data_IF_289283933757
#
_entry.id   IF_289283933757
#
_cell.length_a   1.000
_cell.length_b   1.000
_cell.length_c   1.000
_cell.angle_alpha   90.00
_cell.angle_beta   90.00
_cell.angle_gamma   90.00
#
_symmetry.space_group_name_H-M   'P 1'
#
loop_
_entity.id
_entity.type
_entity.pdbx_description
1 polymer ?
#
# COMPACT_ATOMS: atom_id res chain seq x y z
N UNK A 1 32.54 -35.13 25.22
CA UNK A 1 33.53 -34.36 24.21
C UNK A 1 32.80 -33.23 23.35
N UNK A 2 31.44 -32.56 23.97
CA UNK A 2 30.34 -31.68 23.74
C UNK A 2 30.61 -30.68 24.52
N UNK A 3 31.49 -30.10 25.39
CA UNK A 3 31.31 -29.09 26.41
C UNK A 3 32.14 -28.02 26.28
N UNK A 4 33.23 -28.19 25.01
CA UNK A 4 34.35 -27.07 25.45
C UNK A 4 34.26 -26.50 23.64
N UNK A 5 32.93 -26.24 23.22
CA UNK A 5 33.45 -25.56 21.72
C UNK A 5 32.73 -24.41 21.67
N UNK A 6 32.03 -23.96 23.48
CA UNK A 6 30.94 -22.89 23.68
C UNK A 6 31.47 -21.37 23.98
N UNK A 7 33.21 -21.82 24.81
CA UNK A 7 33.90 -21.03 24.72
C UNK A 7 34.63 -20.03 23.90
N UNK A 8 34.46 -20.33 22.45
CA UNK A 8 35.31 -19.69 21.40
C UNK A 8 34.61 -18.49 21.08
N UNK A 9 33.56 -18.31 20.95
CA UNK A 9 32.31 -17.79 19.87
C UNK A 9 32.23 -16.17 20.45
N UNK A 10 32.86 -14.98 20.34
CA UNK A 10 32.27 -14.08 20.96
C UNK A 10 30.88 -13.80 20.60
N UNK A 11 29.89 -13.80 21.72
CA UNK A 11 28.23 -13.62 20.89
C UNK A 11 28.48 -12.06 20.81
N UNK A 12 28.59 -11.26 19.95
CA UNK A 12 28.41 -10.05 19.47
C UNK A 12 26.97 -9.84 19.35
N UNK A 13 26.17 -9.03 20.58
CA UNK A 13 25.76 -8.66 20.87
C UNK A 13 25.33 -7.44 20.31
N UNK A 14 24.21 -7.85 18.74
CA UNK A 14 24.45 -6.54 17.76
C UNK A 14 23.39 -5.45 19.00
N UNK A 15 24.39 -4.37 18.97
CA UNK A 15 23.58 -3.57 19.73
C UNK A 15 22.68 -2.41 18.10
N UNK A 16 21.21 -2.41 18.48
CA UNK A 16 20.29 -2.19 17.91
C UNK A 16 20.85 -0.77 18.12
N UNK A 17 21.31 0.00 16.99
CA UNK A 17 21.33 1.75 16.89
C UNK A 17 20.31 2.41 17.58
N UNK A 18 20.48 3.48 18.93
CA UNK A 18 19.90 3.97 19.11
C UNK A 18 18.82 5.11 18.24
N UNK A 19 19.42 5.02 17.01
CA UNK A 19 18.75 5.78 15.84
C UNK A 19 17.42 4.61 15.41
N UNK A 20 16.90 4.09 15.73
CA UNK A 20 15.51 3.25 15.83
C UNK A 20 14.64 3.92 17.06
N UNK A 21 15.08 4.35 17.79
CA UNK A 21 14.16 4.65 18.84
C UNK A 21 13.90 6.14 19.05
N UNK A 22 14.43 6.76 18.18
CA UNK A 22 13.83 8.18 18.61
C UNK A 22 12.93 8.81 16.74
N UNK A 23 12.70 7.51 16.44
CA UNK A 23 11.57 8.30 15.22
C UNK A 23 9.79 7.69 16.18
N UNK A 24 9.10 8.63 16.70
CA UNK A 24 8.06 8.84 16.89
C UNK A 24 7.01 8.57 15.44
N UNK A 25 6.42 7.52 15.67
CA UNK A 25 5.58 7.03 14.27
C UNK A 25 4.58 8.93 13.68
N UNK A 26 4.57 9.10 12.50
CA UNK A 26 4.13 10.13 12.25
C UNK A 26 2.31 10.21 12.77
N UNK A 27 1.63 8.61 13.01
CA UNK A 27 0.68 8.79 13.65
C UNK A 27 0.85 7.48 14.35
N UNK A 28 -0.71 7.67 15.60
CA UNK A 28 -0.46 6.55 16.82
C UNK A 28 -0.62 4.83 16.19
N UNK A 29 0.05 4.16 16.80
CA UNK A 29 -0.18 2.55 16.61
C UNK A 29 -1.89 2.19 16.53
N UNK A 30 -2.82 3.06 17.31
CA UNK A 30 -4.45 2.74 16.86
C UNK A 30 -5.07 3.93 17.12
N UNK A 31 -5.80 4.10 16.64
CA UNK A 31 -6.72 5.71 16.20
C UNK A 31 -7.58 5.14 17.57
N UNK A 32 -7.24 6.34 18.59
CA UNK A 32 -8.38 6.41 19.76
C UNK A 32 -9.73 5.95 19.45
N UNK A 33 -10.01 4.70 19.98
CA UNK A 33 -11.78 4.67 20.21
C UNK A 33 -12.40 5.87 20.23
N UNK A 34 -12.38 6.61 21.20
CA UNK A 34 -12.94 7.47 22.13
C UNK A 34 -12.94 8.77 21.32
N UNK A 35 -12.32 9.05 20.39
CA UNK A 35 -12.06 10.75 19.68
C UNK A 35 -12.39 10.32 18.15
N UNK A 36 -13.79 9.78 18.06
CA UNK A 36 -14.38 10.51 16.80
C UNK A 36 -14.00 11.59 15.91
N UNK A 37 -13.22 11.68 15.37
CA UNK A 37 -12.30 12.57 14.57
C UNK A 37 -12.82 12.09 13.29
N UNK A 38 -14.12 12.46 12.51
CA UNK A 38 -14.48 12.35 11.10
C UNK A 38 -13.77 12.68 9.86
N UNK A 39 -13.84 12.31 9.01
CA UNK A 39 -13.06 12.55 7.58
C UNK A 39 -13.08 14.14 7.27
N UNK A 40 -14.38 14.31 7.37
CA UNK A 40 -14.14 15.76 7.83
C UNK A 40 -13.52 16.77 8.66
N UNK A 41 -13.79 16.33 9.86
CA UNK A 41 -12.42 16.89 10.74
C UNK A 41 -11.06 16.57 10.23
N UNK A 42 -11.01 15.83 10.14
CA UNK A 42 -9.48 15.29 9.34
C UNK A 42 -8.84 16.24 8.02
N UNK A 43 -10.19 16.60 7.62
CA UNK A 43 -9.87 17.41 6.35
C UNK A 43 -9.82 19.10 6.27
N UNK A 44 -10.78 19.33 7.44
CA UNK A 44 -10.83 20.89 7.32
C UNK A 44 -10.49 21.15 8.61
N UNK A 45 -9.80 20.61 10.03
CA UNK A 45 -9.07 21.03 11.23
C UNK A 45 -7.98 21.38 10.43
N UNK A 46 -7.32 20.88 9.68
CA UNK A 46 -6.13 20.95 9.10
C UNK A 46 -5.09 22.11 9.55
N UNK A 47 -4.00 22.55 10.26
CA UNK A 47 -3.86 24.37 10.99
C UNK A 47 -3.50 24.97 8.81
N UNK A 48 -4.04 25.77 8.80
CA UNK A 48 -3.48 26.24 7.53
C UNK A 48 -2.90 27.98 7.67
N UNK A 49 -2.04 27.97 6.53
CA UNK A 49 -1.26 29.28 6.76
C UNK A 49 -2.33 30.37 5.93
N UNK A 50 -2.49 31.77 6.18
CA UNK A 50 -3.36 32.71 5.25
C UNK A 50 -3.72 32.30 3.57
N UNK A 51 -2.57 32.14 3.09
CA UNK A 51 -2.09 31.58 1.69
C UNK A 51 -2.72 30.32 1.11
N UNK A 52 -2.36 29.22 2.20
CA UNK A 52 -2.97 27.99 2.09
C UNK A 52 -4.58 28.01 1.95
N UNK A 53 -5.06 28.93 3.18
CA UNK A 53 -6.12 29.12 3.26
C UNK A 53 -7.19 29.37 2.12
N UNK A 54 -6.56 30.85 1.49
CA UNK A 54 -7.13 31.27 0.18
C UNK A 54 -6.81 29.93 -0.58
N UNK A 55 -6.18 29.13 -1.07
CA UNK A 55 -5.79 28.17 -1.96
C UNK A 55 -6.89 27.09 -1.73
N UNK A 56 -7.07 26.88 -0.80
CA UNK A 56 -8.04 25.73 -0.34
C UNK A 56 -9.58 26.14 0.01
N UNK A 57 -9.77 27.47 0.51
CA UNK A 57 -11.33 27.74 -0.15
C UNK A 57 -11.36 27.72 -1.40
N UNK A 58 -10.26 28.69 -2.13
CA UNK A 58 -10.53 28.85 -3.93
C UNK A 58 -10.63 27.37 -4.35
N UNK A 59 -10.00 26.20 -4.35
CA UNK A 59 -10.46 24.69 -4.46
C UNK A 59 -11.49 23.99 -4.18
N UNK A 60 -11.88 24.45 -2.75
CA UNK A 60 -12.80 23.91 -2.01
C UNK A 60 -14.41 24.93 -2.67
N UNK A 61 -14.35 25.82 -3.23
CA UNK A 61 -15.20 26.80 -3.80
C UNK A 61 -15.62 26.08 -5.65
N UNK A 62 -14.60 25.86 -6.31
CA UNK A 62 -14.46 25.23 -7.63
C UNK A 62 -15.10 24.02 -7.54
N UNK A 63 -15.06 22.70 -6.52
CA UNK A 63 -15.35 21.76 -6.31
C UNK A 63 -16.36 21.71 -5.91
N UNK A 64 -16.91 22.71 -4.53
CA UNK A 64 -18.18 23.18 -3.85
C UNK A 64 -19.91 23.14 -4.57
N UNK A 65 -19.11 24.14 -5.95
CA UNK A 65 -20.11 25.05 -6.52
C UNK A 65 -20.95 24.17 -7.51
N UNK A 66 -20.09 23.25 -7.98
CA UNK A 66 -20.27 21.90 -8.92
C UNK A 66 -21.23 20.93 -8.41
N UNK A 67 -21.16 20.62 -7.20
CA UNK A 67 -21.36 19.71 -6.46
C UNK A 67 -23.04 19.98 -5.32
N UNK A 68 -23.25 21.14 -4.87
CA UNK A 68 -23.91 21.87 -3.99
C UNK A 68 -25.43 22.07 -5.03
N UNK A 69 -24.91 22.82 -6.40
CA UNK A 69 -26.06 22.72 -7.38
C UNK A 69 -26.78 21.55 -8.06
N UNK A 70 -25.35 20.37 -7.80
CA UNK A 70 -26.39 19.26 -8.26
C UNK A 70 -27.33 18.33 -6.85
N UNK A 71 -26.24 18.40 -5.69
CA UNK A 71 -27.17 17.64 -4.85
C UNK A 71 -28.69 18.20 -3.86
N UNK A 72 -28.45 19.84 -4.23
CA UNK A 72 -29.79 20.69 -4.05
C UNK A 72 -30.67 20.93 -4.98
N UNK A 73 -30.79 20.35 -6.08
CA UNK A 73 -31.70 20.81 -7.03
C UNK A 73 -33.12 19.82 -7.28
N UNK A 74 -34.24 20.20 -6.54
CA UNK A 74 -35.77 19.86 -6.46
C UNK A 74 -36.15 18.86 -7.94
N UNK A 75 -35.42 19.26 -9.17
CA UNK A 75 -35.21 18.31 -10.13
C UNK A 75 -34.59 17.47 -10.73
N UNK A 76 -33.35 17.15 -10.03
CA UNK A 76 -32.51 15.94 -9.96
C UNK A 76 -33.25 14.39 -9.72
N UNK A 77 -33.07 13.48 -10.78
CA UNK A 77 -33.43 12.42 -10.49
C UNK A 77 -32.47 11.33 -8.82
N UNK A 78 -33.07 11.16 -8.14
CA UNK A 78 -33.35 10.27 -7.05
C UNK A 78 -31.44 9.54 -6.75
N UNK A 79 -31.70 8.93 -8.31
CA UNK A 79 -30.16 7.85 -7.93
C UNK A 79 -28.71 9.04 -8.12
N UNK A 80 -29.09 10.24 -8.81
CA UNK A 80 -27.69 11.26 -9.48
C UNK A 80 -27.79 11.91 -8.19
N UNK A 81 -28.50 12.57 -7.14
CA UNK A 81 -28.37 12.85 -6.10
C UNK A 81 -27.89 12.05 -5.22
N UNK A 82 -28.36 10.93 -5.08
CA UNK A 82 -27.19 9.57 -4.09
C UNK A 82 -25.69 9.85 -4.56
N UNK A 83 -25.63 9.97 -6.27
CA UNK A 83 -24.56 9.88 -6.47
C UNK A 83 -23.44 11.19 -5.93
N UNK A 84 -23.92 12.11 -6.23
CA UNK A 84 -23.51 13.30 -6.19
C UNK A 84 -23.13 13.33 -4.29
N UNK A 85 -23.97 12.68 -3.23
CA UNK A 85 -23.96 12.85 -2.13
C UNK A 85 -22.51 11.51 -1.93
N UNK A 86 -22.69 10.87 -2.36
CA UNK A 86 -21.44 9.27 -1.85
C UNK A 86 -20.37 9.91 -2.65
N UNK A 87 -20.03 10.84 -3.38
CA UNK A 87 -19.27 11.44 -4.63
C UNK A 87 -18.54 12.30 -3.43
N UNK A 88 -19.54 13.39 -2.76
CA UNK A 88 -19.12 14.00 -1.87
C UNK A 88 -18.15 13.52 -0.39
N UNK A 89 -18.54 12.67 0.37
CA UNK A 89 -18.39 11.72 1.01
C UNK A 89 -17.02 11.30 0.93
N UNK A 90 -16.56 11.15 -0.16
CA UNK A 90 -15.69 10.31 -0.64
C UNK A 90 -14.17 11.41 -1.39
N UNK A 91 -14.65 12.23 -1.32
CA UNK A 91 -13.66 13.76 -1.66
C UNK A 91 -13.28 13.68 -0.26
N UNK A 92 -14.27 13.71 0.61
CA UNK A 92 -14.02 13.84 2.25
C UNK A 92 -13.76 12.82 3.03
N UNK A 93 -13.05 12.00 2.84
CA UNK A 93 -12.78 10.73 3.25
C UNK A 93 -11.13 10.90 3.49
N UNK A 94 -11.22 9.90 5.08
CA UNK A 94 -10.32 10.45 5.89
C UNK A 94 -9.07 9.47 5.34
N UNK A 95 -7.80 9.71 6.54
CA UNK A 95 -6.86 8.92 6.45
C UNK A 95 -7.35 7.60 6.96
N UNK A 96 -7.14 6.71 6.24
CA UNK A 96 -7.19 4.86 6.57
C UNK A 96 -6.80 4.72 7.45
N UNK A 97 -5.19 5.02 8.33
CA UNK A 97 -4.83 4.50 9.52
C UNK A 97 -5.85 5.11 10.45
N UNK A 98 -5.83 6.24 10.14
CA UNK A 98 -6.88 7.15 11.10
C UNK A 98 -8.08 6.27 11.41
N UNK A 99 -9.11 6.04 10.56
CA UNK A 99 -10.10 5.43 10.47
C UNK A 99 -10.54 4.40 11.30
N UNK A 100 -11.53 4.73 12.22
CA UNK A 100 -12.17 3.99 13.12
C UNK A 100 -13.07 2.44 12.26
N UNK A 101 -13.58 1.02 12.63
CA UNK A 101 -13.43 0.29 12.30
C UNK A 101 -14.98 0.40 11.30
N UNK A 102 -15.66 1.07 11.90
CA UNK A 102 -16.93 2.14 11.27
C UNK A 102 -16.97 2.43 10.26
N UNK A 103 -16.03 3.86 10.37
CA UNK A 103 -15.99 4.51 9.21
C UNK A 103 -15.00 3.27 7.71
N UNK A 104 -14.08 2.54 8.38
CA UNK A 104 -13.86 1.28 7.00
C UNK A 104 -15.05 0.82 6.47
N UNK A 105 -15.78 0.37 7.16
CA UNK A 105 -17.09 -0.37 7.01
C UNK A 105 -18.07 0.24 5.77
N UNK A 106 -18.58 2.20 6.33
CA UNK A 106 -19.02 3.13 5.58
C UNK A 106 -18.54 3.20 4.50
N UNK A 107 -17.23 3.47 4.40
CA UNK A 107 -16.39 3.36 3.02
C UNK A 107 -16.10 2.19 1.93
N UNK A 108 -16.61 1.33 2.84
CA UNK A 108 -16.57 -0.15 1.68
C UNK A 108 -17.99 -0.19 1.29
N UNK A 109 -19.40 0.07 1.87
CA UNK A 109 -20.36 0.35 1.64
C UNK A 109 -20.43 1.84 -0.16
N UNK A 110 -19.87 2.55 0.34
CA UNK A 110 -19.93 3.87 -0.53
C UNK A 110 -19.21 3.52 -1.36
N UNK A 111 -18.01 2.99 -1.46
CA UNK A 111 -17.23 2.78 -2.53
C UNK A 111 -17.87 1.53 -3.91
N UNK A 112 -18.39 0.13 -2.51
CA UNK A 112 -19.29 -0.36 -3.78
C UNK A 112 -20.71 0.07 -4.05
N UNK A 113 -21.52 1.02 -3.24
CA UNK A 113 -22.78 1.33 -4.25
C UNK A 113 -21.79 2.36 -5.57
N UNK A 114 -20.96 3.55 -5.18
CA UNK A 114 -20.60 4.05 -6.44
C UNK A 114 -20.18 3.06 -7.15
N UNK A 115 -19.55 2.15 -7.24
CA UNK A 115 -18.67 1.18 -8.35
C UNK A 115 -19.95 0.57 -9.19
N UNK A 116 -21.13 -0.21 -8.71
CA UNK A 116 -22.32 -0.47 -9.08
C UNK A 116 -23.15 0.52 -9.45
N UNK A 117 -23.47 1.73 -9.13
CA UNK A 117 -24.34 3.00 -10.13
C UNK A 117 -23.41 2.74 -11.43
N UNK A 118 -22.22 3.03 -11.26
CA UNK A 118 -21.32 3.28 -12.40
C UNK A 118 -20.85 2.14 -13.54
N UNK A 119 -20.60 0.71 -13.22
CA UNK A 119 -20.42 -0.54 -14.06
C UNK A 119 -21.82 -1.21 -13.94
N UNK A 120 -22.69 -1.18 -13.10
CA UNK A 120 -24.19 -2.21 -12.78
C UNK A 120 -23.81 -3.54 -12.96
N UNK A 121 -23.07 -3.52 -12.05
CA UNK A 121 -22.35 -4.60 -11.54
C UNK A 121 -22.23 -5.05 -9.82
N UNK A 122 -22.36 -6.00 -9.60
CA UNK A 122 -22.12 -5.96 -7.80
C UNK A 122 -20.56 -6.29 -7.56
N UNK A 123 -20.28 -5.93 -6.54
CA UNK A 123 -18.80 -5.73 -6.26
C UNK A 123 -18.90 -6.40 -4.92
N UNK A 124 -17.81 -7.40 -4.79
CA UNK A 124 -17.42 -7.68 -3.11
C UNK A 124 -16.54 -7.10 -2.52
N UNK A 125 -16.27 -6.55 -1.71
CA UNK A 125 -15.25 -5.70 -1.32
C UNK A 125 -15.42 -6.02 0.33
N UNK A 126 -13.61 -5.68 1.17
CA UNK A 126 -13.52 -6.11 2.12
C UNK A 126 -12.32 -5.64 2.73
N UNK A 127 -12.19 -5.14 4.00
CA UNK A 127 -11.25 -4.82 4.18
C UNK A 127 -10.39 -5.74 5.76
N UNK A 128 -9.25 -6.28 5.47
CA UNK A 128 -8.68 -7.07 6.33
C UNK A 128 -7.50 -6.55 7.75
N UNK A 129 -8.08 -6.02 9.02
CA UNK A 129 -6.73 -5.36 9.93
C UNK A 129 -5.35 -6.61 9.49
N UNK A 130 -4.50 -6.15 10.37
CA UNK A 130 -2.82 -6.98 10.55
C UNK A 130 -3.79 -7.59 12.03
N UNK A 131 -3.28 -8.90 11.25
CA UNK A 131 -3.17 -9.79 12.58
C UNK A 131 -2.25 -9.68 13.63
N UNK A 132 -2.68 -9.64 15.21
CA UNK A 132 -1.94 -9.17 16.12
C UNK A 132 -0.95 -9.65 16.36
N UNK A 133 0.55 -9.89 16.68
CA UNK A 133 1.63 -10.46 17.07
C UNK A 133 1.86 -11.44 15.98
N UNK A 134 1.24 -11.29 15.17
CA UNK A 134 2.24 -12.27 13.49
C UNK A 134 2.90 -11.66 12.60
N UNK A 135 4.38 -12.06 12.63
CA UNK A 135 4.69 -11.62 11.59
C UNK A 135 4.54 -12.62 10.45
N UNK A 136 4.57 -12.09 8.41
CA UNK A 136 5.02 -13.04 7.48
C UNK A 136 6.37 -12.42 7.23
N UNK A 137 6.67 -14.00 6.97
CA UNK A 137 7.77 -13.75 6.13
C UNK A 137 8.01 -14.70 5.00
N UNK A 138 8.64 -14.37 3.92
CA UNK A 138 8.32 -15.08 2.49
C UNK A 138 10.25 -15.51 2.27
N UNK A 139 10.16 -16.74 1.86
CA UNK A 139 11.84 -17.17 1.60
C UNK A 139 11.62 -17.83 0.35
N UNK A 140 12.19 -17.62 -0.72
CA UNK A 140 12.53 -17.94 -1.90
C UNK A 140 13.84 -18.48 -2.23
N UNK A 141 13.71 -19.80 -2.47
CA UNK A 141 14.71 -20.57 -2.89
C UNK A 141 15.31 -20.46 -4.14
N UNK A 142 16.29 -19.52 -4.55
CA UNK A 142 17.10 -19.50 -5.65
C UNK A 142 17.50 -21.30 -6.42
N UNK A 143 18.08 -21.90 -5.50
CA UNK A 143 17.97 -22.87 -6.45
C UNK A 143 17.03 -24.23 -7.28
N UNK A 144 16.16 -23.63 -6.17
CA UNK A 144 14.92 -24.50 -6.99
C UNK A 144 14.41 -23.81 -8.11
N UNK A 145 14.70 -22.24 -8.75
CA UNK A 145 13.65 -21.53 -9.28
C UNK A 145 14.63 -22.02 -10.88
N UNK A 146 13.52 -21.90 -12.01
CA UNK A 146 14.21 -22.30 -13.36
C UNK A 146 13.96 -21.42 -14.28
N UNK A 147 13.49 -20.14 -13.54
CA UNK A 147 13.11 -19.06 -14.91
C UNK A 147 11.88 -18.90 -15.42
N UNK A 148 10.81 -20.16 -15.10
CA UNK A 148 9.92 -20.04 -15.87
C UNK A 148 8.93 -18.58 -16.28
N UNK A 149 9.06 -17.68 -15.09
CA UNK A 149 8.17 -16.30 -15.18
C UNK A 149 6.99 -16.93 -14.35
N UNK A 150 6.50 -17.91 -13.98
CA UNK A 150 4.76 -18.70 -13.86
C UNK A 150 4.60 -17.82 -12.49
N UNK A 151 5.65 -17.27 -11.40
CA UNK A 151 5.46 -16.58 -10.33
C UNK A 151 4.45 -14.93 -10.64
N UNK A 152 5.74 -14.53 -12.22
CA UNK A 152 5.33 -13.21 -12.50
C UNK A 152 4.31 -13.07 -12.80
N UNK A 153 3.47 -14.39 -13.89
CA UNK A 153 2.56 -13.97 -14.26
C UNK A 153 1.39 -14.46 -13.40
N UNK A 154 1.53 -15.10 -12.38
CA UNK A 154 0.54 -15.22 -11.19
C UNK A 154 0.07 -13.92 -10.63
N UNK A 155 1.62 -12.85 -10.44
CA UNK A 155 1.71 -11.97 -9.49
C UNK A 155 0.70 -10.88 -10.21
N UNK A 156 0.78 -10.71 -11.66
CA UNK A 156 0.38 -9.41 -12.38
C UNK A 156 -1.48 -10.13 -12.73
N UNK A 157 -1.82 -11.23 -12.42
CA UNK A 157 -3.16 -11.45 -12.80
C UNK A 157 -4.24 -11.17 -11.46
N UNK A 158 -3.40 -12.06 -10.09
CA UNK A 158 -3.94 -11.63 -8.98
C UNK A 158 -4.05 -10.34 -8.55
N UNK A 159 -3.03 -9.46 -8.80
CA UNK A 159 -3.39 -8.06 -8.43
C UNK A 159 -3.64 -6.71 -9.39
N UNK A 160 -4.43 -7.31 -10.31
CA UNK A 160 -4.74 -6.51 -11.27
C UNK A 160 -4.24 -5.38 -12.89
N UNK A 161 -3.03 -6.07 -12.40
CA UNK A 161 -1.91 -5.28 -12.77
C UNK A 161 -1.82 -4.90 -14.12
N UNK A 162 -1.56 -3.06 -14.83
CA UNK A 162 -2.03 -3.28 -15.99
C UNK A 162 -1.05 -3.83 -17.09
N UNK A 163 -1.44 -4.43 -17.96
CA UNK A 163 -0.85 -5.01 -19.07
C UNK A 163 -0.65 -3.98 -20.44
N UNK A 164 -1.16 -2.99 -19.96
CA UNK A 164 -0.36 -2.06 -21.57
C UNK A 164 0.97 -1.03 -21.14
N UNK A 165 1.19 -0.75 -19.60
CA UNK A 165 2.10 -0.85 -19.09
C UNK A 165 3.35 -1.50 -18.84
N UNK A 166 3.06 -3.01 -19.27
CA UNK A 166 3.80 -4.08 -18.75
C UNK A 166 4.62 -4.15 -17.22
N UNK A 167 3.65 -3.32 -16.32
CA UNK A 167 4.13 -3.49 -15.22
C UNK A 167 4.39 -4.33 -14.53
N UNK A 168 5.39 -5.17 -13.52
CA UNK A 168 5.59 -5.98 -12.61
C UNK A 168 6.26 -6.09 -11.17
N UNK A 169 5.24 -6.43 -10.38
CA UNK A 169 5.95 -6.18 -8.96
C UNK A 169 6.99 -7.17 -8.68
N UNK A 170 7.42 -8.36 -9.60
CA UNK A 170 8.37 -9.69 -9.52
C UNK A 170 9.20 -9.12 -10.47
N UNK A 171 10.30 -9.35 -10.53
CA UNK A 171 11.18 -9.13 -11.53
C UNK A 171 12.31 -10.49 -11.61
N UNK A 172 12.39 -11.85 -12.76
CA UNK A 172 13.20 -12.88 -12.66
C UNK A 172 14.65 -12.09 -13.04
N UNK A 173 14.97 -12.26 -13.18
CA UNK A 173 16.71 -11.80 -13.43
C UNK A 173 17.68 -13.50 -13.67
N UNK A 174 18.07 -13.92 -14.54
CA UNK A 174 18.98 -15.02 -15.15
C UNK A 174 20.30 -14.28 -14.85
N UNK A 175 21.07 -15.30 -14.35
CA UNK A 175 22.67 -14.83 -14.20
C UNK A 175 23.43 -16.09 -14.24
N UNK A 176 24.53 -16.07 -14.73
CA UNK A 176 25.76 -17.01 -14.75
C UNK A 176 26.26 -17.78 -13.54
N UNK A 177 26.15 -18.71 -13.23
CA UNK A 177 26.72 -19.19 -12.33
C UNK A 177 28.54 -18.39 -12.22
N UNK A 178 28.32 -18.31 -10.79
CA UNK A 178 30.07 -17.42 -10.56
C UNK A 178 29.44 -15.97 -10.60
N UNK A 179 28.84 -15.24 -10.84
CA UNK A 179 28.21 -13.84 -10.64
C UNK A 179 26.92 -14.02 -9.79
N UNK A 180 26.74 -13.34 -8.61
CA UNK A 180 25.40 -13.01 -7.81
C UNK A 180 25.15 -11.02 -8.32
N UNK A 181 25.63 -10.35 -9.34
CA UNK A 181 25.57 -9.14 -9.34
C UNK A 181 24.38 -8.86 -10.12
N UNK A 182 23.76 -8.11 -9.87
CA UNK A 182 22.34 -7.57 -11.10
C UNK A 182 22.60 -6.77 -11.91
N UNK A 183 23.92 -6.31 -12.17
CA UNK A 183 24.42 -5.65 -12.92
C UNK A 183 25.21 -6.47 -14.25
N UNK A 184 25.13 -7.81 -13.85
CA UNK A 184 25.28 -8.45 -15.01
C UNK A 184 24.39 -9.59 -15.36
N UNK A 185 22.93 -9.53 -14.45
CA UNK A 185 22.04 -10.40 -14.77
C UNK A 185 20.78 -9.65 -16.07
N UNK A 186 20.39 -10.08 -16.74
CA UNK A 186 19.49 -10.32 -17.37
C UNK A 186 18.13 -10.51 -17.11
N UNK A 187 17.00 -9.69 -17.21
CA UNK A 187 15.62 -9.58 -16.77
C UNK A 187 14.90 -9.81 -18.44
N UNK A 188 15.22 -9.89 -19.12
CA UNK A 188 14.78 -9.86 -20.79
C UNK A 188 15.40 -11.13 -21.52
N UNK A 189 15.40 -12.44 -21.23
CA UNK A 189 15.82 -13.41 -21.80
C UNK A 189 14.55 -14.37 -22.37
N UNK A 190 14.68 -14.94 -23.81
CA UNK A 190 13.58 -15.10 -24.47
C UNK A 190 14.36 -16.39 -25.13
N UNK A 191 15.00 -17.34 -24.32
CA UNK A 191 15.42 -18.51 -24.78
C UNK A 191 14.50 -19.94 -23.84
N UNK A 192 14.64 -21.06 -24.19
CA UNK A 192 14.66 -21.99 -22.77
C UNK A 192 15.13 -21.91 -22.39
N UNK A 193 14.19 -22.13 -21.16
CA UNK A 193 14.84 -22.16 -19.42
C UNK A 193 15.02 -23.66 -18.74
N UNK A 194 15.54 -24.06 -17.70
CA UNK A 194 16.84 -23.24 -17.24
C UNK A 194 17.42 -23.05 -18.25
N UNK A 195 18.85 -22.13 -18.77
CA UNK A 195 19.82 -22.41 -19.33
C UNK A 195 21.25 -23.03 -18.80
N UNK A 196 21.76 -23.36 -19.23
CA UNK A 196 23.16 -24.29 -18.59
C UNK A 196 23.85 -23.50 -18.16
N UNK A 197 24.50 -23.64 -17.29
CA UNK A 197 25.51 -22.54 -16.27
C UNK A 197 24.83 -21.46 -16.01
N UNK A 198 23.55 -21.15 -15.66
CA UNK A 198 22.79 -20.14 -15.39
C UNK A 198 22.23 -20.65 -14.28
N UNK A 199 21.40 -19.38 -13.31
CA UNK A 199 20.42 -19.52 -12.35
C UNK A 199 19.83 -18.48 -12.58
N UNK A 200 18.53 -18.52 -12.00
CA UNK A 200 17.48 -17.35 -11.88
C UNK A 200 16.89 -17.05 -10.22
N UNK A 201 17.30 -15.40 -9.80
CA UNK A 201 16.69 -14.86 -8.85
C UNK A 201 15.95 -13.93 -8.78
N UNK A 202 14.72 -14.23 -8.29
CA UNK A 202 13.46 -13.17 -8.24
C UNK A 202 13.91 -11.94 -7.48
N UNK A 203 13.83 -10.67 -7.90
CA UNK A 203 13.77 -9.11 -6.49
C UNK A 203 11.78 -9.09 -6.55
N UNK A 204 11.54 -8.73 -5.46
CA UNK A 204 10.17 -8.15 -5.34
C UNK A 204 10.47 -6.99 -4.10
N UNK A 205 9.16 -6.83 -3.52
CA UNK A 205 8.91 -5.91 -2.69
C UNK A 205 9.69 -6.84 -1.42
N UNK A 206 10.53 -6.92 -0.66
CA UNK A 206 11.24 -7.35 0.39
C UNK A 206 10.36 -7.09 1.29
N UNK A 207 9.50 -5.90 1.87
CA UNK A 207 8.94 -5.96 3.43
C UNK A 207 9.71 -5.84 4.14
N UNK A 208 10.74 -4.54 4.18
CA UNK A 208 11.95 -4.61 4.93
C UNK A 208 11.13 -3.67 6.51
N UNK A 209 12.16 -4.76 7.28
CA UNK A 209 11.75 -4.35 8.53
C UNK A 209 11.99 -2.74 9.17
N UNK A 210 12.66 -2.43 8.52
CA UNK A 210 13.09 -0.71 8.66
C UNK A 210 13.14 -0.04 7.17
N UNK A 211 11.81 0.02 6.37
CA UNK A 211 11.51 0.12 5.18
C UNK A 211 11.76 2.08 4.85
N UNK A 212 12.98 2.27 3.78
CA UNK A 212 13.04 3.83 3.87
C UNK A 212 12.16 4.51 2.99
N UNK A 213 11.37 3.68 2.19
CA UNK A 213 9.98 3.87 1.21
C UNK A 213 9.02 4.67 1.77
N UNK A 214 8.53 4.28 3.28
CA UNK A 214 7.49 4.61 4.25
C UNK A 214 8.19 6.23 4.60
N UNK A 215 9.21 6.49 4.75
CA UNK A 215 9.72 7.70 5.26
C UNK A 215 9.81 8.91 4.38
N UNK A 216 9.61 8.56 3.18
CA UNK A 216 9.61 9.58 2.27
C UNK A 216 8.60 9.88 1.28
N UNK A 217 7.40 9.71 2.07
CA UNK A 217 5.95 9.78 1.74
C UNK A 217 5.18 11.06 1.85
N UNK A 218 5.64 12.01 1.40
CA UNK A 218 5.36 13.41 1.93
C UNK A 218 3.30 13.26 2.80
N UNK A 219 2.60 12.48 2.29
CA UNK A 219 1.75 12.34 2.58
C UNK A 219 1.25 11.38 3.18
N UNK A 220 2.02 10.43 3.51
CA UNK A 220 2.24 8.63 4.40
C UNK A 220 0.98 7.52 3.79
N UNK A 221 0.43 7.94 2.33
CA UNK A 221 0.41 6.41 1.91
C UNK A 221 0.85 5.09 1.92
N UNK A 222 2.02 5.10 2.41
CA UNK A 222 2.48 3.64 2.48
C UNK A 222 3.23 3.84 4.37
N UNK A 223 2.85 2.84 4.85
CA UNK A 223 3.12 2.71 6.64
C UNK A 223 3.65 1.10 6.37
N UNK A 224 3.85 0.59 7.79
CA UNK A 224 4.33 -0.18 8.24
C UNK A 224 3.19 -0.93 9.02
N UNK A 225 2.32 -1.88 8.90
CA UNK A 225 1.48 -2.58 9.93
C UNK A 225 2.21 -3.08 11.26
N UNK A 226 1.62 -2.76 12.52
CA UNK A 226 1.83 -3.16 13.38
C UNK A 226 2.53 -4.83 13.53
#
# INVERSE_FOLDING_TARGET
MFSFLEKILPKRRIKQSEASLSMKPAFPDEPDSTQKTTGYEQVLNQKQSRRKAMGTIFKGLTAGTALASSSCSPFMDAEKREEAELQWDEYFKGHYKLMTDQEKEETVQRLTRLHAMKTQQQLSMSYTPAKKGVLFGYAFNISKCRGYMDCVNACVKENNQDRKSKMQYIKIFENKKGSMGLETADSNYFHEVPAEGHFYMGTQCFQCENPPCTKVCPVSATWKEP
#
